data_IF_347528441322
#
_entry.id   IF_347528441322
#
_cell.length_a   1.000
_cell.length_b   1.000
_cell.length_c   1.000
_cell.angle_alpha   90.00
_cell.angle_beta   90.00
_cell.angle_gamma   90.00
#
_symmetry.space_group_name_H-M   'P 1'
#
loop_
_entity.id
_entity.type
_entity.pdbx_description
1 polymer ?
#
# COMPACT_ATOMS: atom_id res chain seq x y z
N UNK A 1 -25.92 40.32 -0.43
CA UNK A 1 -24.35 40.98 -1.02
C UNK A 1 -23.01 41.08 -0.08
N UNK A 2 -23.16 40.34 1.17
CA UNK A 2 -21.92 39.83 1.73
C UNK A 2 -20.93 39.18 0.41
N UNK A 3 -21.24 37.75 0.19
CA UNK A 3 -20.10 37.07 -0.99
C UNK A 3 -20.01 37.92 -2.07
N UNK A 4 -20.34 39.14 -2.46
CA UNK A 4 -20.14 39.44 -3.78
C UNK A 4 -18.96 40.72 -3.11
N UNK A 5 -19.38 41.26 -1.43
CA UNK A 5 -18.35 42.20 -1.47
C UNK A 5 -16.71 41.78 -1.00
N UNK A 6 -17.21 40.07 -0.61
CA UNK A 6 -15.73 39.14 -0.08
C UNK A 6 -15.09 38.54 -1.37
N UNK A 7 -15.70 38.19 -2.97
CA UNK A 7 -15.59 38.19 -3.59
C UNK A 7 -14.50 39.35 -4.73
N UNK A 8 -15.39 40.70 -4.62
CA UNK A 8 -14.41 42.06 -4.91
C UNK A 8 -13.23 42.04 -4.53
N UNK A 9 -13.50 41.75 -2.79
CA UNK A 9 -11.91 42.00 -2.03
C UNK A 9 -10.83 40.66 -2.01
N UNK A 10 -11.38 39.48 -2.60
CA UNK A 10 -10.08 38.79 -2.91
C UNK A 10 -9.92 39.24 -4.21
N UNK A 11 -10.49 39.62 -5.21
CA UNK A 11 -10.45 40.00 -6.32
C UNK A 11 -8.93 40.75 -6.66
N UNK A 12 -9.29 42.12 -5.53
CA UNK A 12 -8.78 43.38 -5.56
C UNK A 12 -7.43 42.86 -5.07
N UNK A 13 -7.40 42.31 -3.86
CA UNK A 13 -6.15 41.37 -3.06
C UNK A 13 -5.03 40.68 -4.12
N UNK A 14 -5.89 40.14 -5.33
CA UNK A 14 -4.84 39.53 -6.27
C UNK A 14 -4.60 40.62 -6.91
N UNK A 15 -5.16 40.85 -7.79
CA UNK A 15 -5.27 42.56 -8.90
C UNK A 15 -4.01 43.37 -7.99
N UNK A 16 -4.05 43.97 -6.90
CA UNK A 16 -2.96 44.60 -5.97
C UNK A 16 -1.33 43.44 -6.36
N UNK A 17 -1.68 42.04 -6.03
CA UNK A 17 -0.49 41.37 -5.70
C UNK A 17 0.32 41.29 -6.71
N UNK A 18 -1.12 41.02 -7.97
CA UNK A 18 0.00 41.13 -9.19
C UNK A 18 0.54 42.62 -9.72
N UNK A 19 -0.02 43.79 -9.84
CA UNK A 19 1.03 45.39 -9.96
C UNK A 19 1.60 45.29 -8.83
N UNK A 20 1.69 44.95 -7.88
CA UNK A 20 3.16 44.71 -7.08
C UNK A 20 4.38 44.07 -7.96
N UNK A 21 4.09 43.08 -8.15
CA UNK A 21 4.57 42.03 -8.72
C UNK A 21 5.25 42.23 -9.93
N UNK A 22 4.70 43.28 -10.79
CA UNK A 22 4.47 43.18 -12.19
C UNK A 22 6.10 43.19 -12.88
N UNK A 23 7.15 43.84 -12.25
CA UNK A 23 8.60 43.65 -12.85
C UNK A 23 9.43 42.28 -12.16
N UNK A 24 9.21 41.24 -11.59
CA UNK A 24 9.38 39.93 -11.25
C UNK A 24 8.72 39.65 -12.32
N UNK A 25 7.46 39.34 -12.79
CA UNK A 25 6.64 38.66 -13.50
C UNK A 25 7.21 38.97 -14.79
N UNK A 26 7.39 40.07 -15.52
CA UNK A 26 7.93 41.07 -16.50
C UNK A 26 9.22 40.38 -16.64
N UNK A 27 10.29 40.24 -15.63
CA UNK A 27 11.33 39.50 -15.95
C UNK A 27 11.16 38.51 -15.79
N UNK A 28 10.49 37.28 -15.31
CA UNK A 28 9.74 36.20 -15.65
C UNK A 28 9.42 35.73 -16.81
N UNK A 29 9.00 36.40 -17.32
CA UNK A 29 8.71 36.37 -18.91
C UNK A 29 9.24 36.70 -20.12
N UNK A 30 9.81 37.68 -19.52
CA UNK A 30 10.96 38.42 -20.51
C UNK A 30 12.40 37.58 -20.35
N UNK A 31 12.32 36.75 -19.33
CA UNK A 31 13.65 35.42 -19.42
C UNK A 31 13.49 34.40 -20.42
N UNK A 32 14.47 34.63 -21.95
CA UNK A 32 14.23 33.91 -23.19
C UNK A 32 14.38 32.71 -22.08
N UNK A 33 13.56 31.55 -22.21
CA UNK A 33 13.63 30.32 -21.76
C UNK A 33 14.82 29.46 -21.41
N UNK A 34 14.88 29.11 -20.30
CA UNK A 34 15.68 29.11 -19.48
C UNK A 34 16.85 28.49 -19.98
N UNK A 35 18.39 28.63 -20.25
CA UNK A 35 19.54 28.44 -20.86
C UNK A 35 19.55 27.12 -21.27
N UNK A 36 18.87 26.35 -20.83
CA UNK A 36 19.01 24.90 -21.27
C UNK A 36 18.05 24.32 -21.60
N UNK A 37 17.62 25.05 -22.33
CA UNK A 37 15.93 24.50 -23.53
C UNK A 37 16.85 24.45 -24.97
N UNK A 38 16.99 23.06 -25.33
CA UNK A 38 16.45 22.44 -27.09
C UNK A 38 15.86 23.30 -27.44
N UNK A 39 15.64 23.90 -28.51
CA UNK A 39 14.89 24.63 -29.31
C UNK A 39 14.24 23.50 -30.16
N UNK A 40 13.18 22.85 -30.43
CA UNK A 40 12.62 21.31 -31.17
C UNK A 40 11.66 22.16 -31.78
N UNK A 41 11.48 21.68 -33.39
CA UNK A 41 11.01 22.35 -34.41
C UNK A 41 9.04 21.66 -34.28
N UNK A 42 8.26 22.27 -34.59
CA UNK A 42 7.04 22.04 -33.75
C UNK A 42 6.63 20.59 -34.25
N UNK A 43 6.96 19.90 -35.79
CA UNK A 43 7.09 18.66 -36.14
C UNK A 43 7.84 17.60 -35.28
N UNK A 44 8.70 17.84 -34.32
CA UNK A 44 9.35 16.71 -33.46
C UNK A 44 9.20 17.30 -32.33
N UNK A 45 8.44 17.68 -32.12
CA UNK A 45 8.01 17.93 -30.40
C UNK A 45 7.35 16.77 -30.43
N UNK A 46 6.33 16.11 -30.48
CA UNK A 46 5.73 15.14 -30.52
C UNK A 46 7.26 13.74 -30.04
N UNK A 47 8.00 13.25 -30.85
CA UNK A 47 9.07 12.20 -31.03
C UNK A 47 9.94 12.78 -29.83
N UNK A 48 10.25 13.89 -29.67
CA UNK A 48 11.26 14.32 -28.79
C UNK A 48 10.70 14.64 -27.05
N UNK A 49 9.44 14.50 -26.95
CA UNK A 49 8.64 14.35 -25.78
C UNK A 49 8.78 12.78 -25.50
N UNK A 50 8.38 11.65 -26.69
CA UNK A 50 8.46 10.13 -26.39
C UNK A 50 10.30 9.90 -26.29
N UNK A 51 10.99 10.38 -26.46
CA UNK A 51 12.60 10.12 -26.67
C UNK A 51 12.71 10.24 -25.10
N UNK A 52 12.40 11.62 -24.67
CA UNK A 52 12.74 11.72 -23.22
C UNK A 52 12.15 11.27 -22.29
N UNK A 53 10.68 10.65 -22.04
CA UNK A 53 9.92 9.53 -21.03
C UNK A 53 10.59 8.23 -21.37
N UNK A 54 11.31 7.82 -22.65
CA UNK A 54 11.76 6.75 -23.15
C UNK A 54 13.69 6.83 -22.16
N UNK A 55 14.23 8.29 -22.17
CA UNK A 55 15.50 8.23 -22.08
C UNK A 55 15.11 8.20 -20.51
N UNK A 56 14.23 8.91 -19.74
CA UNK A 56 14.25 8.96 -18.56
C UNK A 56 13.99 7.41 -17.63
N UNK A 57 13.13 6.59 -18.06
CA UNK A 57 12.89 5.48 -17.45
C UNK A 57 14.19 5.01 -17.93
N UNK A 58 15.09 4.98 -18.76
CA UNK A 58 16.51 4.09 -19.20
C UNK A 58 17.30 4.37 -18.49
N UNK A 59 17.26 5.92 -17.51
CA UNK A 59 18.27 6.47 -16.72
C UNK A 59 18.42 6.11 -14.98
N UNK A 60 16.67 5.68 -15.15
CA UNK A 60 16.63 5.12 -13.71
C UNK A 60 17.28 3.27 -13.33
N UNK A 61 16.90 2.69 -14.97
CA UNK A 61 17.08 1.19 -14.81
C UNK A 61 19.44 1.19 -14.72
N UNK A 62 19.69 2.16 -15.83
CA UNK A 62 20.93 2.31 -15.84
C UNK A 62 21.62 3.30 -14.15
N UNK A 63 20.85 3.44 -13.77
CA UNK A 63 21.90 4.05 -12.46
C UNK A 63 21.20 2.81 -11.40
N UNK A 64 20.23 2.20 -11.46
CA UNK A 64 20.28 1.12 -10.76
C UNK A 64 21.53 0.09 -10.99
N UNK A 65 21.64 -0.06 -12.12
CA UNK A 65 23.08 -0.87 -12.73
C UNK A 65 23.90 -0.83 -12.41
N UNK A 66 24.60 0.68 -12.65
CA UNK A 66 25.48 1.39 -11.98
C UNK A 66 25.75 1.36 -10.23
N UNK A 67 24.60 1.31 -9.72
CA UNK A 67 24.91 1.39 -8.84
C UNK A 67 25.28 -0.11 -7.91
N UNK A 68 24.52 -1.35 -8.68
CA UNK A 68 25.05 -2.74 -8.58
C UNK A 68 25.95 -3.04 -8.56
N UNK A 69 27.03 -2.48 -9.41
CA UNK A 69 28.15 -2.55 -10.42
C UNK A 69 29.16 -2.20 -8.75
N UNK A 70 29.00 -0.47 -8.33
CA UNK A 70 29.91 0.04 -7.96
C UNK A 70 29.86 -1.10 -6.48
N UNK A 71 28.47 -1.69 -6.28
CA UNK A 71 27.92 -2.67 -5.12
C UNK A 71 28.86 -3.77 -4.66
N UNK A 72 28.93 -4.33 -6.13
CA UNK A 72 30.03 -5.49 -6.69
C UNK A 72 31.56 -5.61 -6.22
N UNK A 73 32.01 -3.96 -7.17
CA UNK A 73 33.24 -3.82 -6.89
C UNK A 73 33.63 -3.41 -5.82
N UNK A 74 32.94 -2.78 -4.73
CA UNK A 74 33.60 -2.84 -3.67
C UNK A 74 32.78 -3.96 -2.72
N UNK A 75 32.62 -4.88 -3.19
CA UNK A 75 32.74 -6.40 -2.20
C UNK A 75 33.70 -7.15 -2.10
N UNK A 76 34.67 -7.03 -1.34
CA UNK A 76 36.01 -7.80 -1.14
C UNK A 76 35.74 -8.91 -0.11
N UNK A 77 34.23 -9.21 0.30
CA UNK A 77 34.11 -10.68 1.53
C UNK A 77 33.71 -11.83 0.56
N UNK A 78 33.80 -12.96 1.04
CA UNK A 78 34.01 -14.01 0.56
C UNK A 78 32.42 -14.39 0.89
N UNK A 79 31.75 -14.91 -0.19
CA UNK A 79 30.36 -15.21 -0.89
C UNK A 79 29.99 -16.08 0.47
N UNK A 80 30.04 -16.74 1.42
CA UNK A 80 29.88 -17.47 2.59
C UNK A 80 29.38 -16.47 3.82
N UNK A 81 29.90 -15.57 3.62
CA UNK A 81 29.34 -14.35 4.87
C UNK A 81 27.80 -14.21 4.40
N UNK A 82 27.30 -14.09 3.60
CA UNK A 82 25.64 -13.74 2.53
C UNK A 82 24.88 -14.83 3.50
N UNK A 83 25.97 -16.44 3.16
CA UNK A 83 24.66 -17.39 3.42
C UNK A 83 24.77 -17.62 4.85
N UNK A 84 25.89 -17.07 5.79
CA UNK A 84 24.93 -16.73 7.07
C UNK A 84 24.34 -15.69 7.93
N UNK A 85 24.54 -14.24 6.64
CA UNK A 85 23.47 -13.69 7.02
C UNK A 85 21.95 -13.64 6.36
N UNK A 86 21.69 -14.05 5.57
CA UNK A 86 21.12 -14.65 4.80
C UNK A 86 20.02 -16.03 5.28
N UNK A 87 20.70 -16.73 6.30
CA UNK A 87 20.48 -17.93 6.77
C UNK A 87 19.23 -17.66 7.82
N UNK A 88 18.65 -16.35 8.64
CA UNK A 88 17.96 -16.70 9.07
C UNK A 88 16.72 -16.53 8.34
N UNK A 89 16.57 -15.97 7.03
CA UNK A 89 15.07 -16.01 6.10
C UNK A 89 14.51 -17.08 5.47
N UNK A 90 15.16 -18.04 5.39
CA UNK A 90 15.06 -19.83 5.39
C UNK A 90 14.06 -19.83 6.41
N UNK A 91 15.17 -19.63 7.39
CA UNK A 91 14.97 -20.31 9.00
C UNK A 91 13.25 -20.16 9.06
N UNK A 92 13.30 -18.14 8.98
CA UNK A 92 11.72 -17.76 9.48
C UNK A 92 10.43 -18.02 8.81
N UNK A 93 10.91 -18.73 7.41
CA UNK A 93 9.62 -19.01 6.05
C UNK A 93 9.42 -20.25 6.69
N UNK A 94 10.44 -21.16 7.03
CA UNK A 94 10.18 -22.25 7.37
C UNK A 94 9.57 -22.84 8.59
N UNK A 95 9.74 -21.80 9.44
CA UNK A 95 8.76 -21.11 11.01
C UNK A 95 7.09 -21.30 10.47
N UNK A 96 7.20 -20.27 9.77
CA UNK A 96 5.59 -19.97 9.35
C UNK A 96 5.12 -21.12 9.02
N UNK A 97 5.18 -21.59 7.53
CA UNK A 97 4.78 -22.72 7.07
C UNK A 97 4.70 -24.11 8.02
N UNK A 98 5.19 -24.39 9.35
CA UNK A 98 5.08 -25.40 10.36
C UNK A 98 4.20 -24.75 11.00
N UNK A 99 3.77 -23.59 11.32
CA UNK A 99 3.09 -22.56 12.27
C UNK A 99 1.51 -23.48 11.50
N UNK A 100 1.76 -22.79 9.90
CA UNK A 100 0.49 -22.85 9.21
C UNK A 100 -0.17 -24.47 9.34
N UNK A 101 1.00 -25.05 9.41
CA UNK A 101 0.50 -26.68 9.41
C UNK A 101 0.01 -27.26 10.74
N UNK A 102 0.82 -26.90 11.71
CA UNK A 102 -0.04 -27.10 12.56
C UNK A 102 -1.37 -26.24 13.49
N UNK A 103 -1.71 -25.21 12.91
CA UNK A 103 -3.01 -24.01 13.58
C UNK A 103 -4.14 -25.35 12.44
N UNK A 104 -3.25 -26.04 10.97
CA UNK A 104 -4.03 -26.39 10.19
C UNK A 104 -4.59 -28.09 11.12
N UNK A 105 -3.88 -28.69 11.20
CA UNK A 105 -4.05 -30.20 12.11
C UNK A 105 -4.85 -29.83 13.43
N UNK A 106 -4.66 -28.62 13.79
CA UNK A 106 -5.52 -28.41 15.44
C UNK A 106 -7.15 -27.87 14.83
N UNK A 107 -7.01 -27.61 13.79
CA UNK A 107 -8.35 -27.30 13.14
C UNK A 107 -8.92 -27.94 13.05
N UNK A 108 -8.53 -29.35 11.81
CA UNK A 108 -8.66 -30.41 11.48
C UNK A 108 -9.23 -31.57 12.78
N UNK A 109 -8.39 -31.59 13.64
CA UNK A 109 -8.28 -32.16 14.90
C UNK A 109 -10.13 -31.67 15.61
N UNK A 110 -10.40 -30.61 15.47
CA UNK A 110 -11.65 -29.84 15.88
C UNK A 110 -12.68 -30.45 15.07
N UNK A 111 -12.36 -30.30 14.02
CA UNK A 111 -13.62 -30.33 13.25
C UNK A 111 -13.83 -31.93 13.30
N UNK A 112 -13.03 -33.07 13.39
CA UNK A 112 -12.74 -34.43 13.86
C UNK A 112 -13.92 -34.70 15.13
N UNK A 113 -13.50 -33.97 15.82
CA UNK A 113 -14.33 -33.84 17.60
C UNK A 113 -15.78 -33.62 17.06
N UNK A 114 -16.06 -32.68 16.68
CA UNK A 114 -17.13 -32.14 15.99
C UNK A 114 -18.02 -33.39 15.98
N UNK A 115 -17.69 -33.99 14.55
CA UNK A 115 -18.16 -34.91 14.03
C UNK A 115 -18.44 -35.76 14.98
N UNK A 116 -17.79 -36.43 15.92
CA UNK A 116 -17.90 -37.54 16.72
C UNK A 116 -19.37 -36.95 17.73
N UNK A 117 -18.77 -35.43 18.18
CA UNK A 117 -19.76 -34.87 19.34
C UNK A 117 -21.55 -34.76 18.41
N UNK A 118 -21.59 -34.55 17.11
CA UNK A 118 -22.39 -34.80 16.49
C UNK A 118 -22.90 -35.98 15.77
N UNK A 119 -22.77 -36.89 16.02
CA UNK A 119 -23.00 -38.43 15.98
C UNK A 119 -24.25 -38.30 15.68
N UNK A 120 -25.08 -39.77 14.95
CA UNK A 120 -26.16 -39.46 14.26
C UNK A 120 -27.16 -39.58 15.29
N UNK A 121 -27.81 -38.48 15.23
CA UNK A 121 -29.47 -38.46 15.99
C UNK A 121 -30.35 -39.39 15.21
N UNK A 122 -30.45 -40.75 15.56
CA UNK A 122 -31.54 -41.84 15.34
C UNK A 122 -31.35 -42.77 16.45
N UNK A 123 -32.47 -43.10 16.87
CA UNK A 123 -33.21 -44.03 17.61
C UNK A 123 -32.60 -44.25 19.12
N UNK A 124 -33.03 -43.97 20.36
CA UNK A 124 -33.25 -44.35 21.64
C UNK A 124 -34.68 -45.64 21.28
N UNK A 125 -34.64 -46.60 21.92
CA UNK A 125 -34.47 -46.22 23.66
C UNK A 125 -34.03 -47.86 24.52
N UNK A 126 -33.32 -47.63 25.81
CA UNK A 126 -34.17 -48.61 26.85
C UNK A 126 -33.31 -48.68 27.99
N UNK A 127 -34.12 -47.92 28.72
CA UNK A 127 -33.59 -48.01 30.62
C UNK A 127 -33.97 -49.30 30.91
N UNK A 128 -33.86 -50.06 32.18
CA UNK A 128 -33.72 -49.57 33.43
C UNK A 128 -32.69 -49.98 34.91
N UNK A 129 -32.45 -49.05 35.73
CA UNK A 129 -32.27 -49.30 37.24
C UNK A 129 -31.12 -50.21 37.18
N UNK A 130 -29.97 -49.11 38.75
CA UNK A 130 -30.47 -48.72 39.84
C UNK A 130 -28.92 -48.79 40.52
N UNK A 131 -28.97 -48.02 41.33
CA UNK A 131 -27.74 -47.72 42.10
C UNK A 131 -26.61 -46.79 42.11
N UNK A 132 -26.91 -45.52 43.29
CA UNK A 132 -26.11 -44.79 44.03
C UNK A 132 -25.10 -44.33 43.64
N UNK A 133 -25.08 -42.91 44.63
CA UNK A 133 -24.12 -41.82 45.26
C UNK A 133 -23.40 -41.29 43.43
N UNK A 134 -23.60 -40.24 44.09
CA UNK A 134 -23.27 -38.73 42.89
C UNK A 134 -21.76 -38.65 43.61
N UNK A 135 -20.72 -38.93 42.90
CA UNK A 135 -19.85 -38.13 43.01
C UNK A 135 -19.56 -37.64 41.51
N UNK A 136 -19.35 -36.72 41.29
CA UNK A 136 -19.27 -35.95 39.89
C UNK A 136 -18.07 -35.27 40.60
N UNK A 137 -17.04 -35.60 40.01
CA UNK A 137 -15.61 -34.76 39.38
C UNK A 137 -14.73 -35.09 38.21
N UNK A 138 -15.31 -35.70 37.45
CA UNK A 138 -14.34 -35.69 35.99
C UNK A 138 -13.30 -34.89 35.78
N UNK A 139 -12.41 -34.93 36.07
CA UNK A 139 -11.13 -33.94 35.67
C UNK A 139 -10.95 -33.66 34.55
N UNK A 140 -11.24 -33.35 33.74
CA UNK A 140 -11.33 -32.67 32.34
C UNK A 140 -9.93 -31.01 32.93
N UNK A 141 -8.83 -31.61 32.45
CA UNK A 141 -8.07 -30.62 32.77
C UNK A 141 -8.14 -29.50 31.71
N UNK A 142 -8.58 -28.99 32.10
CA UNK A 142 -8.74 -27.06 31.02
C UNK A 142 -7.28 -27.17 30.56
N UNK A 143 -6.75 -26.34 29.26
CA UNK A 143 -5.52 -26.42 28.79
C UNK A 143 -5.31 -24.76 29.77
N UNK A 144 -4.17 -24.63 30.45
CA UNK A 144 -4.46 -23.09 31.36
C UNK A 144 -4.51 -22.15 30.62
N UNK A 145 -5.32 -21.18 31.06
CA UNK A 145 -5.53 -19.86 30.01
C UNK A 145 -4.44 -18.75 30.32
N UNK A 146 -4.20 -18.76 28.94
CA UNK A 146 -3.11 -18.05 28.21
C UNK A 146 -3.43 -16.63 29.38
N UNK A 147 -2.29 -15.72 30.96
CA UNK A 147 -2.71 -15.30 31.27
C UNK A 147 -1.80 -13.70 30.89
N UNK A 148 -3.14 -12.80 30.34
CA UNK A 148 -3.06 -11.59 29.95
C UNK A 148 -1.80 -10.98 30.58
N UNK A 149 -1.28 -9.84 30.10
CA UNK A 149 0.02 -9.31 31.03
C UNK A 149 0.90 -8.99 30.14
N UNK A 150 0.78 -7.94 28.95
CA UNK A 150 1.89 -6.97 27.95
C UNK A 150 1.04 -6.90 26.72
N UNK A 151 0.47 -4.89 27.18
CA UNK A 151 0.00 -4.29 26.15
C UNK A 151 1.39 -3.86 25.54
N UNK A 152 0.98 -3.98 24.11
CA UNK A 152 1.94 -3.47 23.05
C UNK A 152 1.40 -3.18 21.68
N UNK A 153 0.84 -1.89 21.61
CA UNK A 153 -0.18 -1.84 20.42
C UNK A 153 -0.16 -2.79 18.84
N UNK A 154 -1.49 -3.01 18.68
CA UNK A 154 -1.93 -3.43 17.69
C UNK A 154 -1.74 -2.67 16.65
N UNK A 155 -0.69 -2.75 15.49
CA UNK A 155 -1.16 -2.04 14.71
C UNK A 155 -1.99 -2.61 13.73
N UNK A 156 -2.60 -1.81 13.40
CA UNK A 156 -4.37 -2.15 12.82
C UNK A 156 -3.77 -1.80 10.87
N UNK A 157 -2.62 -2.72 10.32
CA UNK A 157 -2.61 -2.81 8.91
C UNK A 157 -3.78 -4.23 8.18
N UNK A 158 -5.00 -3.42 8.22
CA UNK A 158 -6.07 -3.98 7.36
C UNK A 158 -7.42 -2.92 7.29
N UNK A 159 -6.56 -1.73 6.12
CA UNK A 159 -7.01 -0.90 5.87
C UNK A 159 -6.97 0.03 5.09
N UNK A 160 -5.94 -0.64 3.80
CA UNK A 160 -5.63 0.52 3.18
C UNK A 160 -4.96 -0.38 2.10
N UNK A 161 -5.92 -0.50 1.34
CA UNK A 161 -6.09 -0.88 -0.12
C UNK A 161 -7.22 -0.75 -0.84
N UNK A 162 -8.33 -0.18 -0.27
CA UNK A 162 -9.37 0.42 -0.76
C UNK A 162 -9.78 2.23 -1.07
N UNK A 163 -8.11 2.49 -1.01
CA UNK A 163 -8.40 3.98 -1.06
C UNK A 163 -7.40 4.50 -2.19
N UNK A 164 -6.71 3.63 -3.41
CA UNK A 164 -6.09 3.70 -4.61
C UNK A 164 -6.80 3.32 -5.87
N UNK A 165 -8.10 3.25 -5.48
CA UNK A 165 -8.11 2.61 -6.76
C UNK A 165 -10.00 3.44 -7.16
N UNK A 166 -9.91 4.24 -6.01
CA UNK A 166 -11.56 5.14 -6.27
C UNK A 166 -11.32 6.53 -6.22
N UNK A 167 -10.23 7.00 -6.88
CA UNK A 167 -9.25 8.12 -7.32
C UNK A 167 -9.20 8.59 -8.59
N UNK A 168 -9.62 7.34 -9.66
CA UNK A 168 -9.86 7.99 -10.93
C UNK A 168 -10.99 7.58 -11.77
N UNK A 169 -12.25 7.43 -11.20
CA UNK A 169 -13.47 7.91 -11.59
C UNK A 169 -14.15 9.22 -10.90
N UNK A 170 -13.44 10.45 -11.53
CA UNK A 170 -14.23 11.92 -11.06
C UNK A 170 -14.18 12.74 -11.58
N UNK A 171 -14.21 12.87 -13.63
CA UNK A 171 -13.90 13.36 -14.45
C UNK A 171 -15.38 14.03 -14.94
N UNK A 172 -15.83 15.11 -13.96
CA UNK A 172 -17.09 15.68 -14.40
C UNK A 172 -16.99 16.12 -16.03
N UNK A 173 -18.08 15.39 -16.53
CA UNK A 173 -18.19 16.02 -18.28
C UNK A 173 -18.91 16.85 -18.24
N UNK A 174 -18.84 17.95 -17.99
CA UNK A 174 -20.16 18.90 -18.31
C UNK A 174 -19.31 19.88 -19.64
N UNK A 175 -20.31 20.55 -20.52
CA UNK A 175 -19.97 20.57 -21.98
C UNK A 175 -19.35 22.24 -21.91
N UNK A 176 -18.56 22.89 -22.59
CA UNK A 176 -18.58 23.88 -23.41
C UNK A 176 -17.70 24.30 -24.29
N UNK A 177 -18.20 24.20 -25.34
CA UNK A 177 -18.18 24.61 -26.71
C UNK A 177 -17.55 26.38 -26.70
N UNK A 178 -16.83 26.39 -27.54
CA UNK A 178 -16.76 27.77 -28.40
C UNK A 178 -15.33 28.99 -28.08
N UNK A 179 -14.66 29.04 -29.24
CA UNK A 179 -14.18 30.52 -29.27
C UNK A 179 -12.50 30.41 -28.42
N UNK A 180 -11.37 30.92 -29.54
CA UNK A 180 -11.20 31.40 -30.63
C UNK A 180 -10.04 31.67 -31.14
N UNK A 181 -9.94 31.17 -32.61
CA UNK A 181 -8.69 31.41 -33.51
C UNK A 181 -8.11 32.58 -33.02
N UNK A 182 -6.98 32.87 -33.09
CA UNK A 182 -6.01 34.26 -33.33
C UNK A 182 -4.69 33.85 -33.92
N UNK A 183 -4.82 33.37 -35.53
CA UNK A 183 -3.60 33.60 -36.32
C UNK A 183 -2.85 35.42 -36.87
N UNK A 184 -2.01 35.46 -36.91
CA UNK A 184 -1.59 36.77 -37.21
C UNK A 184 -2.23 37.09 -38.80
#
# INVERSE_FOLDING_TARGET
MENKCESLARITAILKDVIQNKDRIIARLQQPYSLDCIPVEAEYQKQFSELLLKAASDYGALTAAVADFQWSQNFRESPSVWGEMLRPIPAALASCTRFFEAMSAMRESFATLQQLRVGPISSAPMTPSDSSDGVNNSKFLTPPQWREGRQAPMIQQSRREKFLMESTRGGYRGPLSGLMMGIR
#
